data_IF_717354762591
#
_entry.id   IF_717354762591
#
_cell.length_a   1.000
_cell.length_b   1.000
_cell.length_c   1.000
_cell.angle_alpha   90.00
_cell.angle_beta   90.00
_cell.angle_gamma   90.00
#
_symmetry.space_group_name_H-M   'P 1'
#
loop_
_entity.id
_entity.type
_entity.pdbx_description
1 polymer ?
#
# COMPACT_ATOMS: atom_id res chain seq x y z
N UNK A 1 9.13 27.65 55.53
CA UNK A 1 7.87 27.15 54.76
C UNK A 1 7.95 27.52 53.18
N UNK A 2 8.87 28.71 52.77
CA UNK A 2 8.79 28.72 51.15
C UNK A 2 9.46 27.73 50.17
N UNK A 3 10.46 27.28 50.62
CA UNK A 3 10.91 25.96 49.76
C UNK A 3 10.72 24.37 49.60
N UNK A 4 9.21 24.26 49.94
CA UNK A 4 8.44 22.83 50.29
C UNK A 4 7.72 23.11 49.30
N UNK A 5 6.84 24.23 49.42
CA UNK A 5 6.07 24.45 48.42
C UNK A 5 6.11 24.76 46.82
N UNK A 6 7.32 25.30 46.63
CA UNK A 6 8.20 24.64 45.29
C UNK A 6 8.12 23.68 44.95
N UNK A 7 8.25 22.83 45.80
CA UNK A 7 9.02 21.54 45.42
C UNK A 7 7.73 20.29 44.87
N UNK A 8 6.58 20.65 45.88
CA UNK A 8 5.58 20.14 45.36
C UNK A 8 4.43 20.79 44.13
N UNK A 9 5.11 22.29 44.06
CA UNK A 9 4.79 22.80 42.70
C UNK A 9 5.45 22.39 40.91
N UNK A 10 6.67 22.19 41.24
CA UNK A 10 7.74 21.35 40.50
C UNK A 10 6.85 20.22 40.09
N UNK A 11 6.97 19.28 41.28
CA UNK A 11 6.26 17.51 40.95
C UNK A 11 5.09 17.91 40.59
N UNK A 12 4.04 18.47 40.52
CA UNK A 12 2.83 18.54 39.96
C UNK A 12 2.84 19.10 38.06
N UNK A 13 4.12 20.13 38.30
CA UNK A 13 4.02 20.35 36.94
C UNK A 13 4.77 19.02 36.22
N UNK A 14 5.58 18.69 36.44
CA UNK A 14 6.17 17.58 35.59
C UNK A 14 5.35 16.33 35.57
N UNK A 15 4.56 16.00 36.67
CA UNK A 15 2.80 15.34 36.53
C UNK A 15 2.12 15.33 35.32
N UNK A 16 1.98 17.10 35.10
CA UNK A 16 1.17 17.25 34.22
C UNK A 16 1.86 17.06 32.93
N UNK A 17 3.20 17.40 32.66
CA UNK A 17 3.80 17.36 32.02
C UNK A 17 3.96 16.10 31.03
N UNK A 18 4.25 15.36 32.07
CA UNK A 18 4.09 13.71 31.77
C UNK A 18 2.63 12.94 31.56
N UNK A 19 1.60 13.07 32.06
CA UNK A 19 0.17 12.95 31.87
C UNK A 19 -0.12 13.73 29.95
N UNK A 20 0.41 15.00 29.71
CA UNK A 20 0.51 15.64 28.66
C UNK A 20 0.58 15.07 27.31
N UNK A 21 2.32 14.61 27.72
CA UNK A 21 3.38 13.56 26.79
C UNK A 21 2.48 12.16 26.74
N UNK A 22 1.49 11.79 27.85
CA UNK A 22 1.09 10.48 27.57
C UNK A 22 -0.49 10.33 26.86
N UNK A 23 -0.97 11.47 27.20
CA UNK A 23 -2.00 12.00 26.46
C UNK A 23 -1.53 11.97 24.64
N UNK A 24 -0.24 12.75 24.63
CA UNK A 24 -0.32 13.14 23.22
C UNK A 24 0.63 11.77 22.41
N UNK A 25 1.12 10.78 23.20
CA UNK A 25 1.22 9.09 22.71
C UNK A 25 0.26 8.80 22.23
N UNK A 26 -0.90 8.84 22.81
CA UNK A 26 -2.13 8.28 22.50
C UNK A 26 -2.96 8.75 21.59
N UNK A 27 -2.56 10.06 21.26
CA UNK A 27 -3.07 10.87 19.96
C UNK A 27 -1.73 10.35 18.73
N UNK A 28 -0.94 9.98 19.07
CA UNK A 28 -0.12 9.61 17.79
C UNK A 28 -0.28 8.61 16.87
N UNK A 29 -1.10 7.70 17.60
CA UNK A 29 -1.73 6.59 16.96
C UNK A 29 -2.90 7.08 16.46
N UNK A 30 -3.50 8.26 15.87
CA UNK A 30 -4.25 8.51 15.61
C UNK A 30 -3.70 9.01 13.93
N UNK A 31 -2.11 9.48 13.72
CA UNK A 31 -2.59 10.24 12.74
C UNK A 31 -1.26 9.17 11.72
N UNK A 32 -0.95 8.07 11.48
CA UNK A 32 -0.69 7.21 10.48
C UNK A 32 -1.58 5.77 10.70
N UNK A 33 -2.72 6.14 9.68
CA UNK A 33 -3.33 4.52 9.30
C UNK A 33 -4.46 4.12 10.37
N UNK A 34 -5.58 4.53 10.07
CA UNK A 34 -7.27 3.77 11.26
C UNK A 34 -7.84 3.65 9.99
N UNK A 35 -8.20 3.05 8.92
CA UNK A 35 -9.08 3.40 7.77
C UNK A 35 -10.33 1.65 8.22
N UNK A 36 -9.72 1.02 9.13
CA UNK A 36 -10.59 0.00 9.96
C UNK A 36 -10.65 0.39 11.47
N UNK A 37 -11.78 0.74 12.09
CA UNK A 37 -12.30 0.92 13.31
C UNK A 37 -12.25 -0.71 13.61
N UNK A 38 -11.28 -0.65 14.73
CA UNK A 38 -10.92 -2.03 15.13
C UNK A 38 -11.10 -2.22 16.76
N UNK A 39 -11.10 -3.19 17.51
CA UNK A 39 -10.87 -3.57 18.82
C UNK A 39 -9.88 -4.32 19.15
N UNK A 40 -8.48 -3.88 19.59
CA UNK A 40 -7.01 -5.02 19.55
C UNK A 40 -7.44 -5.83 20.59
N UNK A 41 -6.84 -6.85 20.00
CA UNK A 41 -7.47 -8.50 21.15
C UNK A 41 -6.19 -9.27 21.23
N UNK A 42 -6.02 -10.24 22.13
CA UNK A 42 -5.40 -11.41 22.09
C UNK A 42 -5.29 -12.31 21.51
N UNK A 43 -6.55 -12.84 20.58
CA UNK A 43 -6.82 -13.57 18.76
C UNK A 43 -6.73 -12.30 17.55
N UNK A 44 -6.09 -12.71 16.97
CA UNK A 44 -6.04 -12.34 15.85
C UNK A 44 -7.66 -11.94 14.92
N UNK A 45 -7.63 -13.08 15.06
CA UNK A 45 -9.36 -13.33 14.44
C UNK A 45 -10.81 -12.50 14.95
N UNK A 46 -10.76 -12.33 16.27
CA UNK A 46 -11.66 -11.15 16.65
C UNK A 46 -11.00 -10.10 16.90
N UNK A 47 -9.81 -9.94 15.93
CA UNK A 47 -9.37 -7.97 15.45
C UNK A 47 -10.32 -8.21 14.11
N UNK A 48 -9.91 -8.77 13.64
CA UNK A 48 -10.51 -8.78 12.17
C UNK A 48 -12.14 -8.43 12.41
N UNK A 49 -12.42 -9.64 13.09
CA UNK A 49 -14.16 -9.59 13.14
C UNK A 49 -14.88 -8.42 13.73
N UNK A 50 -13.70 -7.92 14.37
CA UNK A 50 -14.07 -6.13 15.10
C UNK A 50 -13.85 -5.24 13.93
N UNK A 51 -12.95 -5.23 12.74
CA UNK A 51 -13.15 -4.54 12.05
C UNK A 51 -13.87 -4.67 10.91
N UNK A 52 -14.67 -5.96 10.56
CA UNK A 52 -15.62 -5.87 9.76
C UNK A 52 -16.99 -5.66 9.82
N UNK A 53 -16.87 -6.01 11.48
CA UNK A 53 -18.16 -5.33 11.85
C UNK A 53 -18.34 -3.71 12.27
N UNK A 54 -17.17 -3.07 11.94
CA UNK A 54 -17.47 -1.39 12.03
C UNK A 54 -17.70 -1.39 10.77
N UNK A 55 -17.26 -2.32 9.65
CA UNK A 55 -17.28 -1.67 8.26
C UNK A 55 -18.71 -1.92 7.32
N UNK A 56 -19.46 -2.60 8.50
CA UNK A 56 -21.21 -2.98 8.15
C UNK A 56 -21.93 -1.68 9.06
N UNK A 57 -21.35 -0.84 9.62
CA UNK A 57 -21.69 0.34 10.10
C UNK A 57 -21.40 2.12 9.61
N UNK A 58 -20.69 1.62 8.57
CA UNK A 58 -20.53 2.93 7.87
C UNK A 58 -21.13 3.54 6.56
N UNK A 59 -21.80 4.32 6.59
CA UNK A 59 -23.16 5.04 6.02
C UNK A 59 -23.01 4.68 4.65
N UNK A 60 -22.33 4.17 3.61
CA UNK A 60 -22.32 3.37 2.12
C UNK A 60 -22.44 2.20 2.26
N UNK A 61 -22.37 1.54 3.13
CA UNK A 61 -22.26 -0.22 3.34
C UNK A 61 -23.87 -0.79 4.00
N UNK A 62 -24.55 -1.57 2.92
CA UNK A 62 -25.84 -1.92 3.12
C UNK A 62 -26.05 -3.19 4.36
N UNK A 63 -24.94 -4.41 4.21
CA UNK A 63 -24.88 -5.22 4.92
C UNK A 63 -23.53 -6.02 4.47
N UNK A 64 -23.24 -6.47 5.34
CA UNK A 64 -21.49 -7.49 5.13
C UNK A 64 -22.43 -9.05 6.11
N UNK A 65 -22.28 -9.53 4.81
CA UNK A 65 -22.32 -11.26 5.44
C UNK A 65 -20.48 -11.88 5.64
N UNK A 66 -20.68 -12.16 7.11
CA UNK A 66 -19.25 -12.96 6.89
C UNK A 66 -19.19 -14.74 6.89
N UNK A 67 -18.75 -15.10 5.73
CA UNK A 67 -18.78 -16.14 5.47
C UNK A 67 -17.10 -16.80 6.46
N UNK A 68 -16.17 -16.64 6.08
CA UNK A 68 -15.16 -16.85 7.03
C UNK A 68 -14.14 -16.10 7.42
N UNK A 69 -13.13 -16.28 8.47
CA UNK A 69 -12.25 -15.42 8.95
C UNK A 69 -11.06 -16.38 9.59
N UNK A 70 -10.21 -16.55 8.95
CA UNK A 70 -9.27 -17.86 9.30
C UNK A 70 -7.44 -16.91 9.24
N UNK A 71 -6.74 -17.43 9.74
CA UNK A 71 -4.99 -17.48 9.64
C UNK A 71 -4.51 -17.87 8.58
N UNK A 72 -4.21 -17.47 7.65
CA UNK A 72 -3.50 -18.12 6.43
C UNK A 72 -2.05 -18.15 6.83
N UNK A 73 -1.03 -18.79 6.86
CA UNK A 73 -0.12 -19.03 7.65
C UNK A 73 0.92 -19.08 6.01
N UNK A 74 0.48 -19.96 4.89
CA UNK A 74 1.47 -19.29 3.65
C UNK A 74 1.54 -17.96 3.38
N UNK A 75 0.74 -16.82 3.25
CA UNK A 75 0.60 -15.43 3.32
C UNK A 75 1.18 -14.95 4.09
N UNK A 76 1.15 -15.50 5.39
CA UNK A 76 1.80 -14.71 6.48
C UNK A 76 3.41 -14.86 6.03
N UNK A 77 3.77 -16.21 6.13
CA UNK A 77 5.19 -16.21 5.36
C UNK A 77 5.81 -15.39 4.50
N UNK A 78 5.14 -15.41 2.92
CA UNK A 78 5.44 -14.82 1.56
C UNK A 78 5.45 -13.03 2.39
N UNK A 79 4.67 -12.58 3.25
CA UNK A 79 4.06 -11.22 3.47
C UNK A 79 5.48 -10.81 4.38
N UNK A 80 5.86 -11.94 5.61
CA UNK A 80 7.54 -11.85 6.46
C UNK A 80 8.21 -11.66 5.60
N UNK A 81 8.21 -12.06 4.41
CA UNK A 81 10.05 -12.22 3.74
C UNK A 81 9.88 -10.83 3.29
N UNK A 82 8.36 -10.53 2.12
CA UNK A 82 8.66 -9.58 1.82
C UNK A 82 8.80 -8.02 2.26
N UNK A 83 8.32 -7.86 3.59
CA UNK A 83 8.40 -6.79 4.69
C UNK A 83 10.06 -6.87 5.23
N UNK A 84 10.89 -7.60 5.42
CA UNK A 84 11.90 -8.49 5.92
C UNK A 84 13.14 -7.77 4.61
N UNK A 85 12.54 -8.35 3.51
CA UNK A 85 13.56 -7.84 2.33
C UNK A 85 13.18 -6.35 1.66
N UNK A 86 12.45 -5.83 2.58
CA UNK A 86 12.26 -4.03 2.22
C UNK A 86 12.85 -3.21 3.44
N UNK A 87 12.91 -1.64 3.75
CA UNK A 87 12.98 -1.07 4.38
C UNK A 87 12.17 -0.51 5.49
N UNK A 88 10.59 -1.38 5.64
CA UNK A 88 9.63 -1.29 6.40
C UNK A 88 10.20 -1.22 7.58
N UNK A 89 10.76 -2.18 8.05
CA UNK A 89 11.19 -2.63 9.43
C UNK A 89 11.82 -1.59 10.20
N UNK A 90 12.58 -0.47 9.51
CA UNK A 90 13.48 0.30 9.59
C UNK A 90 12.26 1.46 10.24
N UNK A 91 11.37 1.76 9.28
CA UNK A 91 10.74 2.76 9.38
C UNK A 91 9.99 2.62 10.84
N UNK A 92 9.38 1.63 10.81
CA UNK A 92 8.88 0.69 11.78
C UNK A 92 9.19 0.40 13.47
N UNK A 93 10.77 0.74 13.23
CA UNK A 93 11.29 0.23 14.30
C UNK A 93 11.04 -1.07 14.59
N UNK A 94 10.90 -1.84 13.21
CA UNK A 94 10.72 -3.35 13.90
C UNK A 94 11.96 -4.37 13.53
N UNK A 95 12.28 -5.54 13.97
CA UNK A 95 13.05 -6.21 13.73
C UNK A 95 12.83 -7.41 13.02
N UNK A 96 13.48 -8.16 12.00
CA UNK A 96 12.67 -9.14 11.45
C UNK A 96 12.66 -10.55 12.62
N UNK A 97 12.79 -10.69 13.36
CA UNK A 97 13.34 -11.36 14.35
C UNK A 97 11.69 -11.03 15.30
N UNK A 98 11.21 -9.68 15.45
CA UNK A 98 10.08 -9.36 16.35
C UNK A 98 9.21 -10.20 15.22
N UNK A 99 9.48 -9.67 13.85
CA UNK A 99 7.86 -10.11 12.56
C UNK A 99 7.63 -11.53 12.92
N UNK A 100 8.61 -12.31 13.27
CA UNK A 100 8.99 -13.84 13.22
C UNK A 100 7.97 -14.33 14.27
N UNK A 101 7.99 -13.88 15.29
CA UNK A 101 6.97 -14.29 16.21
C UNK A 101 5.62 -13.15 16.46
N UNK A 102 5.58 -12.31 15.77
CA UNK A 102 4.57 -10.82 16.25
C UNK A 102 3.80 -10.60 14.69
N UNK A 103 4.25 -11.09 13.79
CA UNK A 103 3.03 -11.35 12.20
C UNK A 103 2.58 -12.31 12.34
N UNK A 104 0.96 -12.17 11.55
CA UNK A 104 0.27 -12.68 10.99
C UNK A 104 -0.91 -12.52 9.76
N UNK A 105 -0.80 -12.96 8.73
CA UNK A 105 -1.77 -12.29 7.88
C UNK A 105 -3.30 -13.38 8.77
N UNK A 106 -4.23 -12.74 8.28
CA UNK A 106 -5.80 -13.18 8.46
C UNK A 106 -6.52 -13.33 6.95
N UNK A 107 -7.24 -14.28 6.61
CA UNK A 107 -7.85 -14.37 5.32
C UNK A 107 -9.35 -13.78 5.95
N UNK A 108 -9.94 -13.15 5.51
CA UNK A 108 -11.75 -13.10 5.46
C UNK A 108 -12.45 -13.08 4.17
N UNK A 109 -13.18 -14.20 4.43
CA UNK A 109 -14.14 -14.22 3.28
C UNK A 109 -15.23 -13.48 3.26
N UNK A 110 -16.29 -11.98 2.90
CA UNK A 110 -17.71 -12.02 3.07
C UNK A 110 -18.15 -11.66 1.90
N UNK A 111 -19.83 -11.48 1.78
CA UNK A 111 -19.86 -10.56 1.06
C UNK A 111 -20.85 -9.39 1.65
N UNK A 112 -20.53 -8.59 0.43
CA UNK A 112 -20.74 -7.06 1.09
C UNK A 112 -21.85 -6.74 0.17
N UNK A 113 -22.86 -5.82 0.20
CA UNK A 113 -23.87 -4.96 0.20
C UNK A 113 -23.80 -3.59 0.08
N UNK A 114 -23.90 -2.55 -1.17
CA UNK A 114 -23.55 -1.30 -1.04
C UNK A 114 -24.36 -0.20 -1.81
N UNK A 115 -24.86 0.39 -0.73
CA UNK A 115 -25.49 1.60 -1.15
C UNK A 115 -25.06 2.58 -2.33
N UNK A 116 -25.42 2.10 -3.88
CA UNK A 116 -24.86 2.23 -4.95
C UNK A 116 -25.23 3.65 -5.21
N UNK A 117 -25.75 4.73 -4.35
CA UNK A 117 -25.92 6.33 -4.67
C UNK A 117 -24.93 7.00 -3.89
N UNK A 118 -23.98 6.34 -2.86
CA UNK A 118 -22.99 6.54 -2.19
C UNK A 118 -21.69 5.93 -2.64
N UNK A 119 -21.47 5.16 -3.01
CA UNK A 119 -20.11 4.49 -3.29
C UNK A 119 -20.34 3.99 -4.78
N UNK A 120 -18.96 3.62 -5.37
CA UNK A 120 -19.45 2.67 -6.82
C UNK A 120 -18.92 1.60 -6.67
N UNK A 121 -18.58 0.79 -5.58
CA UNK A 121 -18.27 -0.92 -5.19
C UNK A 121 -19.19 -1.21 -5.33
N UNK A 122 -18.86 -2.26 -6.34
CA UNK A 122 -19.73 -3.53 -6.54
C UNK A 122 -20.64 -4.26 -5.68
N UNK A 123 -21.51 -4.52 -5.50
CA UNK A 123 -21.87 -5.82 -4.40
C UNK A 123 -21.30 -6.90 -5.21
N UNK A 124 -20.67 -8.01 -3.85
CA UNK A 124 -20.48 -9.24 -4.04
C UNK A 124 -19.60 -9.97 -3.25
N UNK A 125 -18.95 -11.07 -3.12
CA UNK A 125 -17.93 -11.82 -2.01
C UNK A 125 -16.66 -11.44 -2.40
N UNK A 126 -16.07 -11.08 -1.57
CA UNK A 126 -14.86 -10.35 -1.51
C UNK A 126 -14.26 -11.48 -0.63
N UNK A 127 -13.03 -11.49 -1.00
CA UNK A 127 -11.68 -12.47 -0.15
C UNK A 127 -10.26 -11.29 0.20
N UNK A 128 -10.13 -11.04 1.50
CA UNK A 128 -9.05 -9.75 2.24
C UNK A 128 -8.46 -10.24 2.52
N UNK A 129 -7.52 -9.72 2.68
CA UNK A 129 -6.37 -10.48 3.97
C UNK A 129 -6.19 -9.05 5.07
N UNK A 130 -5.89 -9.64 5.90
CA UNK A 130 -5.36 -8.54 7.00
C UNK A 130 -3.87 -8.88 7.41
N UNK A 131 -3.15 -8.14 7.60
CA UNK A 131 -2.11 -8.11 8.10
C UNK A 131 -1.77 -7.56 9.09
N UNK A 132 -1.42 -8.29 10.54
CA UNK A 132 -2.14 -7.82 11.96
C UNK A 132 -0.46 -7.96 12.82
N UNK A 133 -0.11 -7.39 13.67
CA UNK A 133 1.40 -7.38 14.50
C UNK A 133 0.66 -7.33 15.74
N UNK A 134 1.77 -8.16 16.86
CA UNK A 134 1.36 -8.42 18.05
C UNK A 134 2.44 -7.14 18.81
N UNK A 135 1.49 -5.99 19.55
CA UNK A 135 2.48 -5.43 20.28
C UNK A 135 3.24 -6.34 21.29
N UNK A 136 4.41 -5.53 21.75
CA UNK A 136 5.04 -6.03 22.57
C UNK A 136 4.85 -5.78 24.26
N UNK A 137 3.90 -4.66 23.79
CA UNK A 137 3.69 -4.16 25.98
C UNK A 137 2.62 -4.84 26.02
N UNK A 138 1.51 -4.90 25.41
CA UNK A 138 0.08 -5.35 25.52
C UNK A 138 -0.37 -6.24 25.03
N UNK A 139 0.69 -7.18 24.66
CA UNK A 139 0.53 -8.58 23.52
C UNK A 139 -0.81 -8.56 22.88
N UNK A 140 -1.44 -7.39 22.35
CA UNK A 140 -2.71 -7.77 21.65
C UNK A 140 -2.51 -7.64 20.10
N UNK A 141 -3.13 -8.23 19.76
CA UNK A 141 -3.71 -8.02 17.96
C UNK A 141 -3.63 -6.69 16.97
N UNK A 142 -3.11 -6.04 16.48
CA UNK A 142 -3.71 -4.48 15.69
C UNK A 142 -3.74 -5.01 14.20
N UNK A 143 -4.65 -4.57 13.41
CA UNK A 143 -3.91 -4.41 11.45
C UNK A 143 -3.65 -3.96 11.95
N UNK A 144 -2.18 -3.53 11.03
CA UNK A 144 -1.41 -2.84 10.80
C UNK A 144 -1.52 -2.50 9.06
N UNK A 145 -2.07 -3.05 8.38
CA UNK A 145 -2.79 -3.35 6.78
C UNK A 145 -3.38 -4.28 6.62
N UNK A 146 -3.92 -3.80 5.48
CA UNK A 146 -4.79 -5.02 4.44
C UNK A 146 -5.03 -4.60 2.76
N UNK A 147 -5.02 -6.08 2.17
CA UNK A 147 -5.15 -6.33 1.03
C UNK A 147 -6.94 -5.87 0.23
N UNK A 148 -6.83 -4.49 -0.07
CA UNK A 148 -8.35 -4.01 -0.41
C UNK A 148 -9.23 -4.81 -1.36
N UNK A 149 -10.08 -4.74 -1.95
CA UNK A 149 -11.18 -5.81 -2.48
C UNK A 149 -10.31 -6.46 -3.75
N UNK A 150 -9.76 -7.43 -3.63
CA UNK A 150 -9.21 -8.58 -4.64
C UNK A 150 -10.49 -9.28 -4.99
N UNK A 151 -11.31 -8.94 -6.10
CA UNK A 151 -11.43 -9.22 -6.74
C UNK A 151 -10.50 -10.64 -7.98
N UNK A 152 -9.77 -11.47 -7.11
CA UNK A 152 -8.85 -12.47 -7.60
C UNK A 152 -10.11 -13.75 -8.24
N UNK A 153 -11.44 -13.02 -8.52
CA UNK A 153 -11.35 -14.01 -9.48
C UNK A 153 -11.81 -13.45 -10.63
N UNK A 154 -10.80 -14.52 -11.53
CA UNK A 154 -10.59 -14.52 -13.11
C UNK A 154 -9.77 -13.75 -13.73
N UNK A 155 -8.44 -14.06 -13.48
CA UNK A 155 -7.22 -14.39 -14.99
C UNK A 155 -6.22 -14.90 -14.38
N UNK A 156 -6.33 -16.34 -13.83
CA UNK A 156 -5.51 -17.83 -14.06
C UNK A 156 -5.02 -17.55 -15.67
N UNK A 157 -4.49 -16.46 -15.60
CA UNK A 157 -3.34 -16.95 -16.27
C UNK A 157 -1.47 -16.53 -15.97
N UNK A 158 -1.22 -17.48 -15.39
CA UNK A 158 0.05 -17.92 -14.76
C UNK A 158 1.06 -18.33 -15.97
N UNK A 159 0.72 -17.65 -17.28
CA UNK A 159 1.77 -17.71 -18.08
C UNK A 159 2.93 -17.04 -17.63
N UNK A 160 4.11 -17.31 -17.61
CA UNK A 160 5.25 -16.22 -17.48
C UNK A 160 5.06 -15.17 -18.83
N UNK A 161 4.73 -13.79 -18.91
CA UNK A 161 4.66 -12.90 -19.86
C UNK A 161 6.03 -12.87 -20.36
N UNK A 162 6.61 -13.28 -21.15
CA UNK A 162 7.39 -13.49 -22.18
C UNK A 162 6.64 -12.66 -23.06
N UNK A 163 7.54 -10.97 -23.02
CA UNK A 163 6.93 -10.63 -24.21
C UNK A 163 7.29 -11.16 -25.77
N UNK A 164 6.48 -11.61 -26.15
CA UNK A 164 6.36 -12.07 -27.71
C UNK A 164 5.99 -10.88 -28.36
N UNK A 165 5.97 -9.95 -28.06
CA UNK A 165 5.72 -8.87 -29.05
C UNK A 165 7.43 -8.13 -28.92
N UNK A 166 7.23 -7.28 -30.34
CA UNK A 166 8.91 -6.87 -30.67
C UNK A 166 8.29 -5.17 -30.58
N UNK A 167 7.71 -4.57 -29.82
CA UNK A 167 6.65 -3.47 -29.64
C UNK A 167 7.58 -2.55 -28.45
N UNK A 168 8.68 -1.98 -28.47
CA UNK A 168 9.19 -1.68 -27.03
C UNK A 168 8.01 -0.63 -26.43
N UNK A 169 6.76 -0.36 -26.78
CA UNK A 169 6.02 0.56 -25.97
C UNK A 169 5.44 -0.46 -25.19
N UNK A 170 4.77 -1.62 -25.74
CA UNK A 170 4.08 -2.37 -24.90
C UNK A 170 5.20 -3.25 -23.95
N UNK A 171 6.30 -3.92 -24.25
CA UNK A 171 7.40 -4.00 -23.17
C UNK A 171 7.59 -3.07 -22.17
N UNK A 172 7.50 -1.58 -22.35
CA UNK A 172 8.03 -0.64 -21.01
C UNK A 172 6.43 -1.02 -20.65
N UNK A 173 4.80 -0.77 -20.83
CA UNK A 173 3.81 -0.83 -20.47
C UNK A 173 4.17 -2.06 -19.41
N UNK A 174 3.83 -3.24 -20.14
CA UNK A 174 4.51 -4.80 -19.01
C UNK A 174 5.32 -4.16 -18.05
N UNK A 175 6.41 -3.78 -18.42
CA UNK A 175 7.66 -3.89 -17.17
C UNK A 175 7.30 -2.98 -15.90
N UNK A 176 6.49 -1.64 -16.29
CA UNK A 176 6.31 -0.80 -15.62
C UNK A 176 5.37 -1.24 -14.87
N UNK A 177 4.20 -1.51 -15.46
CA UNK A 177 2.70 -2.34 -14.57
C UNK A 177 3.37 -3.09 -13.54
N UNK A 178 4.20 -4.33 -13.81
CA UNK A 178 4.43 -5.02 -12.65
C UNK A 178 5.61 -4.25 -11.63
N UNK A 179 6.41 -3.21 -11.95
CA UNK A 179 7.62 -2.39 -11.53
C UNK A 179 6.11 -1.65 -10.22
N UNK A 180 5.60 -0.89 -10.52
CA UNK A 180 4.05 -0.17 -9.61
C UNK A 180 3.44 -1.11 -9.56
N UNK A 181 2.80 -2.03 -9.68
CA UNK A 181 2.41 -3.73 -9.04
C UNK A 181 3.07 -3.34 -7.70
N UNK A 182 3.90 -4.00 -7.96
CA UNK A 182 4.99 -4.61 -6.80
C UNK A 182 5.35 -3.40 -5.83
N UNK A 183 5.70 -1.92 -6.12
CA UNK A 183 5.65 -1.06 -4.91
C UNK A 183 4.13 -0.51 -4.50
N UNK A 184 2.92 -0.26 -5.04
CA UNK A 184 1.74 0.25 -4.98
C UNK A 184 0.44 -0.71 -4.60
N UNK A 185 0.69 -1.97 -5.11
CA UNK A 185 -0.78 -2.79 -4.96
C UNK A 185 -0.93 -3.29 -3.25
N UNK A 186 0.14 -2.79 -2.02
CA UNK A 186 -0.45 -2.37 -0.77
C UNK A 186 -0.97 -1.42 -0.45
N UNK A 187 -1.22 -0.49 -1.52
CA UNK A 187 -1.50 1.21 -0.85
C UNK A 187 -3.04 0.93 -1.69
N UNK A 188 -2.73 0.67 -2.49
CA UNK A 188 -3.92 1.00 -3.71
C UNK A 188 -4.96 -0.31 -4.33
N UNK A 189 -5.99 0.01 -4.70
CA UNK A 189 -7.14 -1.08 -5.28
C UNK A 189 -7.14 -0.37 -6.59
N UNK A 190 -7.27 -1.46 -7.58
CA UNK A 190 -7.90 -1.21 -8.83
C UNK A 190 -6.78 -0.46 -9.52
N UNK A 191 -5.38 -1.50 -9.76
CA UNK A 191 -4.42 -0.25 -10.55
C UNK A 191 -4.18 -0.98 -12.06
N UNK A 192 -4.53 0.20 -12.80
CA UNK A 192 -4.23 -0.25 -14.67
C UNK A 192 -3.79 1.35 -14.83
N UNK A 193 -2.91 1.17 -15.80
CA UNK A 193 -2.00 1.93 -16.13
C UNK A 193 -1.91 2.37 -17.96
N UNK A 194 -1.22 3.30 -18.01
CA UNK A 194 -1.61 3.53 -19.18
C UNK A 194 -0.25 4.66 -19.71
N UNK A 195 0.05 4.55 -20.65
CA UNK A 195 1.57 5.41 -21.65
C UNK A 195 0.70 6.60 -22.19
N UNK A 196 1.10 7.70 -22.11
CA UNK A 196 0.69 8.71 -23.16
C UNK A 196 1.53 9.66 -23.51
N UNK A 197 1.69 9.88 -24.56
CA UNK A 197 2.45 11.39 -24.90
C UNK A 197 3.75 10.49 -25.07
N UNK A 198 3.86 9.42 -25.99
CA UNK A 198 4.65 8.49 -26.02
C UNK A 198 5.64 9.11 -27.41
N UNK A 199 7.02 9.27 -27.18
CA UNK A 199 8.21 9.19 -28.00
C UNK A 199 9.57 8.60 -27.61
N UNK A 200 10.14 7.92 -28.69
CA UNK A 200 11.36 7.04 -29.11
C UNK A 200 12.47 7.74 -30.16
N UNK A 201 13.80 7.37 -29.61
CA UNK A 201 15.00 7.29 -29.91
C UNK A 201 15.66 6.01 -29.63
N UNK A 202 15.74 5.75 -31.04
CA UNK A 202 16.37 4.19 -31.54
C UNK A 202 17.97 4.65 -31.93
N UNK A 203 19.47 4.47 -30.98
CA UNK A 203 20.78 4.89 -32.13
C UNK A 203 21.37 3.60 -31.65
N UNK A 204 21.89 3.26 -32.18
CA UNK A 204 23.70 2.36 -32.07
C UNK A 204 22.98 1.50 -30.74
N UNK A 205 21.76 0.50 -31.35
CA UNK A 205 21.52 -0.07 -29.93
C UNK A 205 21.33 0.00 -28.85
N UNK A 206 21.10 1.53 -28.58
CA UNK A 206 19.98 2.20 -27.51
C UNK A 206 18.77 2.98 -27.74
N UNK A 207 17.84 2.45 -27.01
CA UNK A 207 16.53 2.95 -27.05
C UNK A 207 16.71 4.06 -25.63
N UNK A 208 15.90 4.92 -25.93
CA UNK A 208 15.57 5.94 -24.89
C UNK A 208 14.15 6.59 -25.57
N UNK A 209 13.08 6.64 -24.71
CA UNK A 209 11.93 6.47 -24.81
C UNK A 209 11.14 7.52 -23.21
N UNK A 210 10.22 8.88 -23.96
CA UNK A 210 9.89 9.98 -23.20
C UNK A 210 8.29 9.79 -23.12
N UNK A 211 8.01 9.67 -21.86
CA UNK A 211 6.67 9.34 -22.35
C UNK A 211 5.76 9.94 -20.35
N UNK A 212 4.31 10.18 -20.45
CA UNK A 212 3.39 9.92 -19.78
C UNK A 212 2.98 8.67 -18.93
N UNK A 213 3.15 8.33 -17.80
CA UNK A 213 2.67 7.29 -17.36
C UNK A 213 1.65 7.40 -16.31
N UNK A 214 0.68 7.23 -16.61
CA UNK A 214 -0.29 7.17 -15.43
C UNK A 214 -0.43 6.21 -15.37
N UNK A 215 -0.68 6.01 -13.72
CA UNK A 215 -1.33 5.24 -12.40
C UNK A 215 -2.83 5.71 -12.36
N UNK A 216 -3.47 4.47 -12.63
CA UNK A 216 -5.31 4.80 -11.73
C UNK A 216 -5.25 4.02 -10.85
N UNK A 217 -5.85 4.20 -9.77
CA UNK A 217 -6.38 3.62 -8.86
C UNK A 217 -7.52 3.65 -7.88
N UNK A 218 -8.72 3.20 -7.21
CA UNK A 218 -9.08 3.41 -6.47
C UNK A 218 -8.88 4.08 -5.52
N UNK A 219 -9.55 5.61 -4.90
CA UNK A 219 -10.02 6.20 -3.89
C UNK A 219 -9.96 5.13 -2.67
N UNK A 220 -9.19 5.60 -1.52
CA UNK A 220 -9.61 4.86 -0.30
C UNK A 220 -10.52 5.87 0.09
N UNK A 221 -10.54 7.14 -0.10
CA UNK A 221 -12.03 8.08 1.15
C UNK A 221 -10.83 8.68 2.08
N UNK A 222 -9.53 8.56 2.26
CA UNK A 222 -8.78 8.99 3.72
C UNK A 222 -9.22 10.71 4.32
N UNK A 223 -8.97 11.19 3.27
CA UNK A 223 -9.09 12.85 3.21
C UNK A 223 -11.28 13.19 2.92
N UNK A 224 -11.72 12.49 2.49
CA UNK A 224 -12.94 12.25 1.45
C UNK A 224 -13.46 11.25 1.77
N UNK A 225 -14.57 10.97 3.09
CA UNK A 225 -15.13 9.64 2.34
C UNK A 225 -15.91 9.16 1.46
N UNK A 226 -16.74 10.26 0.91
CA UNK A 226 -17.80 10.60 -0.53
C UNK A 226 -16.51 9.71 -1.66
N UNK A 227 -15.53 10.23 -1.70
CA UNK A 227 -14.07 9.53 -3.03
C UNK A 227 -13.94 7.98 -2.45
N UNK A 228 -14.48 7.59 -1.41
CA UNK A 228 -14.01 6.32 -1.39
C UNK A 228 -14.43 5.16 -2.79
N UNK A 229 -13.89 4.50 -3.16
CA UNK A 229 -13.92 3.37 -4.98
C UNK A 229 -14.02 4.16 -5.90
N UNK A 230 -14.00 5.88 -6.29
CA UNK A 230 -13.55 6.65 -7.53
C UNK A 230 -12.37 6.55 -7.55
N UNK A 231 -12.16 6.40 -9.53
CA UNK A 231 -10.74 6.31 -9.81
C UNK A 231 -9.72 7.20 -9.69
N UNK A 232 -8.98 7.56 -9.63
CA UNK A 232 -7.97 8.61 -9.18
C UNK A 232 -6.78 8.43 -10.08
N UNK A 233 -6.04 8.93 -10.26
CA UNK A 233 -4.92 9.51 -11.49
C UNK A 233 -3.10 9.97 -10.57
N UNK A 234 -2.55 8.70 -10.58
CA UNK A 234 -1.33 9.64 -10.21
C UNK A 234 -0.28 9.48 -11.45
N UNK A 235 0.44 10.62 -11.86
CA UNK A 235 0.77 10.88 -13.53
C UNK A 235 2.08 10.95 -13.24
N UNK A 236 3.16 10.50 -14.20
CA UNK A 236 4.35 10.65 -14.20
C UNK A 236 4.99 10.67 -15.44
N UNK A 237 5.95 11.73 -15.80
CA UNK A 237 6.84 12.28 -16.30
C UNK A 237 8.20 10.85 -16.38
N UNK A 238 8.37 9.76 -17.57
CA UNK A 238 8.95 9.01 -17.17
C UNK A 238 9.89 9.26 -18.57
N UNK A 239 11.30 9.12 -18.26
CA UNK A 239 12.53 8.62 -19.22
C UNK A 239 12.95 7.60 -19.36
N UNK A 240 12.89 6.52 -19.94
CA UNK A 240 13.43 4.87 -19.96
C UNK A 240 14.76 5.02 -20.78
N UNK A 241 15.56 4.22 -20.69
CA UNK A 241 17.01 4.16 -21.17
C UNK A 241 17.35 2.31 -21.42
N UNK A 242 17.60 2.08 -22.31
CA UNK A 242 17.96 0.66 -22.44
C UNK A 242 18.65 0.26 -23.77
N UNK A 243 19.45 -0.68 -23.67
CA UNK A 243 19.58 -1.48 -24.72
C UNK A 243 18.25 -2.17 -26.09
N UNK A 244 18.24 -2.11 -26.87
CA UNK A 244 17.53 -3.08 -27.67
C UNK A 244 18.64 -3.85 -28.46
N UNK A 245 17.77 -5.03 -28.72
CA UNK A 245 18.01 -5.98 -29.19
C UNK A 245 17.56 -6.19 -30.83
N UNK A 246 18.54 -7.02 -31.67
CA UNK A 246 18.18 -7.34 -33.21
C UNK A 246 17.16 -7.50 -33.59
N UNK A 247 16.16 -8.06 -32.62
CA UNK A 247 14.52 -8.51 -32.88
C UNK A 247 13.71 -7.61 -32.40
N UNK A 248 14.06 -6.21 -32.06
CA UNK A 248 13.11 -5.58 -31.33
C UNK A 248 13.09 -5.49 -29.95
N UNK A 249 13.96 -6.28 -29.04
CA UNK A 249 12.81 -6.33 -27.90
C UNK A 249 14.43 -5.57 -27.07
N UNK A 250 13.62 -5.19 -25.78
CA UNK A 250 14.53 -4.55 -25.10
C UNK A 250 14.97 -5.27 -23.89
N UNK A 251 16.33 -4.69 -23.84
CA UNK A 251 17.19 -5.77 -23.15
C UNK A 251 16.58 -4.94 -21.70
N UNK A 252 15.83 -5.86 -20.71
CA UNK A 252 15.65 -5.33 -19.04
C UNK A 252 16.83 -5.24 -18.06
N UNK A 253 17.98 -6.13 -19.29
CA UNK A 253 18.89 -6.39 -17.72
C UNK A 253 20.04 -5.06 -17.53
N UNK A 254 19.59 -4.14 -18.84
CA UNK A 254 20.07 -2.94 -19.33
C UNK A 254 19.37 -1.69 -19.04
N UNK A 255 17.81 -1.68 -18.62
CA UNK A 255 16.92 -0.70 -18.35
C UNK A 255 16.97 0.47 -17.14
N UNK A 256 16.88 1.44 -17.54
CA UNK A 256 17.05 2.39 -16.28
C UNK A 256 16.04 3.25 -16.52
N UNK A 257 15.02 4.02 -15.54
CA UNK A 257 13.85 3.93 -15.48
C UNK A 257 14.11 6.03 -14.28
N UNK A 258 13.93 7.19 -15.18
CA UNK A 258 13.97 8.12 -14.58
C UNK A 258 12.62 8.88 -14.85
N UNK A 259 12.30 9.66 -13.38
CA UNK A 259 11.01 10.27 -13.24
C UNK A 259 11.79 11.89 -13.22
N UNK A 260 11.04 12.69 -14.20
CA UNK A 260 11.58 14.32 -14.29
C UNK A 260 10.28 14.98 -12.99
N UNK A 261 11.00 15.27 -12.31
CA UNK A 261 10.38 15.94 -10.66
C UNK A 261 10.20 17.45 -11.13
N UNK A 262 10.37 18.31 -12.29
CA UNK A 262 10.07 19.39 -12.85
C UNK A 262 9.13 20.06 -13.71
N UNK A 263 8.58 18.74 -13.99
CA UNK A 263 7.27 18.55 -14.76
C UNK A 263 7.42 19.67 -16.40
N UNK A 264 8.62 19.83 -16.66
CA UNK A 264 9.16 20.83 -17.62
C UNK A 264 9.66 20.33 -18.61
N UNK A 265 9.68 19.00 -18.90
CA UNK A 265 10.57 18.02 -19.94
C UNK A 265 11.68 17.86 -20.08
N UNK A 266 12.06 18.86 -19.37
CA UNK A 266 13.78 19.43 -19.24
C UNK A 266 14.61 18.22 -18.58
N UNK A 267 15.27 17.56 -19.13
CA UNK A 267 16.22 16.16 -18.74
C UNK A 267 17.21 16.78 -17.89
N UNK A 268 17.22 17.76 -17.07
CA UNK A 268 18.28 18.18 -16.24
C UNK A 268 18.17 17.81 -14.43
N UNK A 269 16.84 17.64 -14.55
CA UNK A 269 16.75 17.03 -13.12
C UNK A 269 15.80 16.02 -13.39
N UNK A 270 16.56 14.58 -13.93
CA UNK A 270 15.92 12.88 -13.93
C UNK A 270 16.43 12.07 -12.59
N UNK A 271 15.48 11.66 -11.86
CA UNK A 271 15.50 11.19 -10.60
C UNK A 271 15.27 9.73 -11.03
N UNK A 272 15.24 8.30 -10.41
CA UNK A 272 15.40 7.41 -10.34
C UNK A 272 14.09 6.89 -9.92
N UNK A 273 13.37 6.16 -10.68
CA UNK A 273 11.99 5.99 -10.44
C UNK A 273 11.49 5.43 -8.79
N UNK A 274 12.23 4.55 -8.45
CA UNK A 274 12.25 4.09 -6.96
C UNK A 274 12.06 4.94 -5.94
N UNK A 275 12.98 5.67 -6.38
CA UNK A 275 12.90 7.55 -4.91
C UNK A 275 11.70 8.10 -5.14
N UNK A 276 10.65 7.96 -5.76
CA UNK A 276 9.06 8.07 -6.05
C UNK A 276 8.29 7.30 -5.25
N UNK A 277 8.74 5.54 -5.15
CA UNK A 277 8.01 4.29 -4.40
C UNK A 277 7.91 4.44 -3.10
N UNK A 278 6.78 4.24 -2.75
CA UNK A 278 6.73 4.50 -0.97
C UNK A 278 7.95 3.83 -0.71
N UNK A 279 8.78 4.25 0.94
CA UNK A 279 9.66 3.50 1.10
C UNK A 279 9.61 2.34 1.16
N UNK A 280 10.49 1.34 0.36
CA UNK A 280 10.12 -0.12 0.81
C UNK A 280 10.31 -0.64 2.26
#
# INVERSE_FOLDING_TARGET
>A
MYRFRRKRLLIALIAIISALILTGACAVTIIYGDLWLQKPARDPIAVVMSALESQSGKDYTLSIEIISVEPDLDETVRMKRYICDSAVPEWRGWSCEYLAENFIAVKAVYHAVYDQTKTTRSDGDVTQYFYLTRGSDNKLWTIIDNSGNLNLLDDTSGAPLTPNTANPREQLLLYLSELFNRAYSLYYDGLRYEINDYSEIISNSQFTADFRFTMYHLAKGWDIESDEGKEQEGNFFLVVKANINPDGSLDFDSISVFADIDWSRDTDDLVPIEEFFPPT
#
